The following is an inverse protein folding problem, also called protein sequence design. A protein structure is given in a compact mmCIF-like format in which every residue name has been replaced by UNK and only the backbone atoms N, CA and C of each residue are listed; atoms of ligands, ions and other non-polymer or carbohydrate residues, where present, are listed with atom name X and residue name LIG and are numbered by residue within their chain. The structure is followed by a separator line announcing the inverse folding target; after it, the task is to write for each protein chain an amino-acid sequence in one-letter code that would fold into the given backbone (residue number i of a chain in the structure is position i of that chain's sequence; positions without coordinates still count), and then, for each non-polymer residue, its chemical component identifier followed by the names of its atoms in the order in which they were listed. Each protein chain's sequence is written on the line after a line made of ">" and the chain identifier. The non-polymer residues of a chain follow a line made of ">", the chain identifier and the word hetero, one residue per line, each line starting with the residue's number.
data_IF_404091388259
#
_entry.id   IF_404091388259
#
_cell.length_a   1.000
_cell.length_b   1.000
_cell.length_c   1.000
_cell.angle_alpha   90.00
_cell.angle_beta   90.00
_cell.angle_gamma   90.00
#
_symmetry.space_group_name_H-M   'P 1'
#
loop_
_entity.id
_entity.type
_entity.pdbx_description
1 polymer ?
#
# COMPACT_ATOMS: atom_id res chain seq x y z
N UNK A 1 -18.28 2.08 -8.10
CA UNK A 1 -16.81 3.30 -7.33
C UNK A 1 -16.73 4.95 -7.78
N UNK A 2 -16.29 5.41 -6.66
CA UNK A 2 -16.66 7.28 -6.60
C UNK A 2 -15.45 7.83 -7.80
N UNK A 3 -14.95 6.95 -8.22
CA UNK A 3 -13.32 7.70 -8.79
C UNK A 3 -13.74 8.77 -9.83
N UNK A 4 -14.93 9.04 -10.36
CA UNK A 4 -15.42 9.46 -11.86
C UNK A 4 -16.19 11.17 -10.80
N UNK A 5 -16.28 10.75 -9.77
CA UNK A 5 -16.47 11.97 -8.69
C UNK A 5 -15.41 12.55 -7.61
N UNK A 6 -14.07 11.85 -8.39
CA UNK A 6 -13.28 12.22 -7.02
C UNK A 6 -13.18 13.61 -6.93
N UNK A 7 -12.91 14.74 -8.11
CA UNK A 7 -12.80 16.24 -8.19
C UNK A 7 -14.06 16.79 -7.64
N UNK A 8 -15.09 16.54 -7.71
CA UNK A 8 -16.21 16.60 -6.92
C UNK A 8 -16.18 16.70 -5.33
N UNK A 9 -15.74 15.14 -5.08
CA UNK A 9 -16.09 15.14 -3.57
C UNK A 9 -14.80 15.71 -2.93
N UNK A 10 -13.51 15.76 -3.33
CA UNK A 10 -12.46 16.56 -3.07
C UNK A 10 -12.59 18.05 -3.02
N UNK A 11 -13.28 19.12 -3.96
CA UNK A 11 -13.84 19.94 -3.66
C UNK A 11 -14.95 20.46 -2.75
N UNK A 12 -15.98 19.30 -2.76
CA UNK A 12 -17.12 19.11 -1.63
C UNK A 12 -16.41 19.23 -0.38
N UNK A 13 -15.36 18.50 0.04
CA UNK A 13 -14.84 18.70 1.49
C UNK A 13 -14.13 19.54 1.98
N UNK A 14 -13.70 20.51 1.22
CA UNK A 14 -12.39 21.52 1.28
C UNK A 14 -13.25 22.36 2.81
N UNK A 15 -14.44 22.28 2.47
CA UNK A 15 -14.90 23.50 3.77
C UNK A 15 -14.50 22.91 5.08
N UNK A 16 -14.54 21.73 5.38
CA UNK A 16 -13.41 20.83 6.45
C UNK A 16 -12.28 21.07 6.82
N UNK A 17 -11.39 21.90 6.15
CA UNK A 17 -10.00 22.74 6.07
C UNK A 17 -9.40 21.15 6.53
N UNK A 18 -9.66 19.66 5.85
CA UNK A 18 -8.88 18.52 6.33
C UNK A 18 -7.30 18.85 6.53
N UNK A 19 -6.35 18.87 7.71
CA UNK A 19 -5.29 18.54 7.58
C UNK A 19 -4.52 18.20 6.59
N UNK A 20 -5.19 16.90 6.16
CA UNK A 20 -4.49 15.74 5.54
C UNK A 20 -5.88 15.02 4.89
N UNK A 21 -6.12 15.29 3.12
CA UNK A 21 -6.88 14.49 2.66
C UNK A 21 -5.68 13.01 1.51
N UNK A 22 -6.43 12.13 1.89
CA UNK A 22 -5.80 10.79 1.88
C UNK A 22 -6.87 10.19 0.83
N UNK A 23 -6.25 9.52 0.17
CA UNK A 23 -7.32 8.48 -1.10
C UNK A 23 -6.59 7.54 -1.06
N UNK A 24 -7.02 6.00 -0.85
CA UNK A 24 -6.46 4.67 -1.42
C UNK A 24 -7.17 4.24 -2.58
N UNK A 25 -6.22 3.38 -3.53
CA UNK A 25 -7.01 2.37 -4.72
C UNK A 25 -7.70 1.10 -3.65
N UNK A 26 -9.18 1.43 -4.35
CA UNK A 26 -10.32 0.45 -3.99
C UNK A 26 -9.72 -1.12 -4.72
N UNK A 27 -8.86 -1.85 -3.78
CA UNK A 27 -8.74 -3.17 -4.48
C UNK A 27 -9.37 -4.10 -4.15
N UNK A 28 -9.40 -5.52 -5.06
CA UNK A 28 -10.18 -6.95 -5.10
C UNK A 28 -8.85 -7.51 -3.73
N UNK A 29 -9.71 -7.91 -2.57
CA UNK A 29 -9.20 -8.80 -2.01
C UNK A 29 -9.86 -9.71 -0.88
N UNK A 30 -8.56 -10.79 -0.99
CA UNK A 30 -9.61 -12.26 -0.75
C UNK A 30 -10.16 -11.40 0.66
N UNK A 31 -9.06 -10.69 1.53
CA UNK A 31 -9.89 -10.48 2.97
C UNK A 31 -11.45 -9.88 3.00
N UNK A 32 -11.58 -8.95 2.09
CA UNK A 32 -12.89 -8.62 2.01
C UNK A 32 -14.02 -8.97 1.21
N UNK A 33 -13.62 -10.08 0.50
CA UNK A 33 -14.87 -10.94 -0.54
C UNK A 33 -14.94 -9.98 -1.43
N UNK A 34 -14.39 -9.42 -2.08
CA UNK A 34 -14.39 -8.45 -3.48
C UNK A 34 -13.18 -8.88 -4.40
N UNK A 35 -13.09 -10.05 -4.46
CA UNK A 35 -12.57 -10.58 -6.13
C UNK A 35 -13.39 -10.16 -7.13
N UNK A 36 -13.23 -9.93 -8.09
CA UNK A 36 -13.84 -10.28 -9.13
C UNK A 36 -15.14 -8.88 -9.55
N UNK A 37 -15.23 -8.35 -8.56
CA UNK A 37 -16.43 -6.94 -7.89
C UNK A 37 -15.88 -6.23 -9.36
N UNK A 38 -14.71 -5.74 -9.82
CA UNK A 38 -14.20 -4.67 -10.68
C UNK A 38 -14.08 -3.57 -9.98
N UNK A 39 -13.59 -3.71 -8.60
CA UNK A 39 -13.18 -2.38 -7.76
C UNK A 39 -12.48 -1.94 -8.09
N UNK A 40 -11.11 -2.12 -8.51
CA UNK A 40 -9.72 -1.74 -8.54
C UNK A 40 -10.01 -1.04 -9.99
N UNK A 41 -9.63 0.71 -9.79
CA UNK A 41 -10.01 1.46 -11.18
C UNK A 41 -8.81 1.37 -12.20
N UNK A 42 -9.45 1.44 -13.65
CA UNK A 42 -8.28 1.39 -14.48
C UNK A 42 -7.43 2.45 -14.51
N UNK A 43 -6.00 1.86 -14.63
CA UNK A 43 -4.73 2.95 -14.57
C UNK A 43 -5.09 4.45 -15.40
N UNK A 44 -5.57 4.16 -16.61
CA UNK A 44 -5.82 5.74 -16.96
C UNK A 44 -6.85 6.25 -16.25
N UNK A 45 -7.56 6.22 -15.81
CA UNK A 45 -8.53 6.95 -14.65
C UNK A 45 -8.24 7.24 -13.32
N UNK A 46 -7.29 6.25 -12.59
CA UNK A 46 -6.31 6.96 -11.94
C UNK A 46 -5.12 8.00 -12.45
N UNK A 47 -4.39 7.29 -12.91
CA UNK A 47 -3.12 8.11 -13.20
C UNK A 47 -3.53 9.97 -12.84
N UNK A 48 -4.66 10.62 -13.50
CA UNK A 48 -4.81 11.70 -13.16
C UNK A 48 -4.75 12.57 -11.85
N UNK A 49 -5.55 11.66 -11.07
CA UNK A 49 -5.95 11.97 -9.45
C UNK A 49 -4.58 11.91 -8.94
N UNK A 50 -3.77 9.99 -9.05
CA UNK A 50 -2.48 10.47 -8.43
C UNK A 50 -1.84 11.79 -8.78
N UNK A 51 -1.75 12.24 -9.74
CA UNK A 51 -0.82 13.69 -10.46
C UNK A 51 -1.11 14.61 -9.08
N UNK A 52 -2.60 14.85 -10.11
CA UNK A 52 -3.35 15.96 -8.71
C UNK A 52 -3.37 15.89 -7.48
N UNK A 53 -3.18 14.63 -6.25
CA UNK A 53 -2.99 14.29 -5.39
C UNK A 53 -1.36 14.57 -4.92
N UNK A 54 -0.28 14.07 -5.92
CA UNK A 54 1.12 14.21 -5.58
C UNK A 54 1.51 15.95 -6.00
N UNK A 55 0.86 16.81 -6.66
CA UNK A 55 0.83 18.20 -6.75
C UNK A 55 0.19 18.78 -5.14
N UNK A 56 -1.11 18.50 -5.14
CA UNK A 56 -1.47 19.49 -3.68
C UNK A 56 -0.65 19.08 -2.67
N UNK A 57 -0.03 17.65 -2.21
CA UNK A 57 0.69 17.12 -0.92
C UNK A 57 1.94 17.86 -1.21
N UNK A 58 2.57 18.49 -2.55
CA UNK A 58 3.57 19.35 -2.42
C UNK A 58 3.48 20.81 -2.41
N UNK A 59 2.39 21.63 -2.73
CA UNK A 59 1.56 22.71 -2.78
C UNK A 59 1.94 22.83 -1.12
N UNK A 60 1.64 22.41 -0.23
CA UNK A 60 1.15 22.76 0.81
C UNK A 60 2.35 22.73 2.00
N UNK A 61 2.48 23.65 2.36
CA UNK A 61 3.83 24.02 3.16
C UNK A 61 3.63 23.38 4.71
N UNK A 62 4.44 22.25 5.09
CA UNK A 62 4.52 21.70 5.93
C UNK A 62 5.85 21.60 6.87
N UNK A 63 5.79 21.51 8.62
CA UNK A 63 7.22 21.40 8.54
C UNK A 63 7.18 19.84 9.48
N UNK A 64 8.60 19.35 10.11
CA UNK A 64 8.97 18.61 10.68
C UNK A 64 8.32 17.35 10.31
N UNK A 65 7.60 16.35 11.00
CA UNK A 65 7.25 14.91 11.12
C UNK A 65 6.53 14.91 9.55
N UNK A 66 5.78 16.00 9.50
CA UNK A 66 4.33 16.23 8.58
C UNK A 66 5.19 16.04 7.03
N UNK A 67 6.30 17.09 7.13
CA UNK A 67 7.03 16.91 5.69
C UNK A 67 7.71 15.65 5.45
N UNK A 68 7.97 14.61 6.65
CA UNK A 68 8.48 13.48 5.77
C UNK A 68 7.08 12.19 5.55
N UNK A 69 6.01 12.75 6.29
CA UNK A 69 5.03 11.72 5.56
C UNK A 69 4.35 11.93 4.88
N UNK A 70 4.37 13.43 3.80
CA UNK A 70 4.18 13.98 2.53
C UNK A 70 5.22 13.55 1.53
N UNK A 71 6.42 13.24 1.89
CA UNK A 71 7.58 12.79 0.80
C UNK A 71 6.44 11.55 0.55
N UNK A 72 6.87 10.48 1.92
CA UNK A 72 6.33 9.06 1.37
C UNK A 72 5.39 9.22 1.21
N UNK A 73 4.58 9.98 1.07
CA UNK A 73 2.37 9.94 -0.14
C UNK A 73 3.09 10.11 -1.30
N UNK A 74 3.90 11.14 -1.33
CA UNK A 74 4.34 11.51 -2.88
C UNK A 74 4.60 10.13 -3.51
N UNK A 75 5.54 9.76 -3.07
CA UNK A 75 5.97 8.82 -3.45
C UNK A 75 5.00 7.62 -4.00
N UNK A 76 4.24 7.34 -2.49
CA UNK A 76 3.22 6.08 -2.70
C UNK A 76 2.53 6.21 -3.85
N UNK A 77 2.47 7.74 -4.16
CA UNK A 77 0.88 7.79 -5.28
C UNK A 77 1.80 6.95 -6.36
N UNK A 78 3.25 7.38 -6.68
CA UNK A 78 3.71 7.39 -8.08
C UNK A 78 3.75 5.79 -8.26
N UNK A 79 4.40 4.83 -7.05
CA UNK A 79 4.25 3.61 -6.85
C UNK A 79 3.05 3.09 -7.21
N UNK A 80 1.81 3.36 -6.79
CA UNK A 80 0.08 3.28 -7.09
C UNK A 80 -0.17 3.15 -8.52
N UNK A 81 0.33 4.33 -8.98
CA UNK A 81 -0.57 4.71 -10.42
C UNK A 81 0.72 3.62 -11.57
N UNK A 82 1.93 3.35 -11.20
CA UNK A 82 2.73 3.14 -11.95
C UNK A 82 2.62 0.69 -11.34
N UNK A 83 2.38 0.53 -10.44
CA UNK A 83 1.94 -0.95 -9.99
C UNK A 83 0.51 -1.36 -11.14
N UNK A 84 -0.47 -0.31 -11.24
CA UNK A 84 -1.45 -0.12 -12.06
C UNK A 84 -1.27 -0.53 -13.67
N UNK A 85 -0.10 0.52 -13.90
CA UNK A 85 0.24 0.26 -15.36
C UNK A 85 0.78 -0.59 -15.35
N UNK A 86 1.95 -1.28 -14.89
CA UNK A 86 2.99 -1.87 -15.26
C UNK A 86 2.34 -3.17 -14.76
N UNK A 87 1.24 -3.49 -14.02
CA UNK A 87 0.88 -5.07 -13.72
C UNK A 87 1.95 -5.80 -13.02
N UNK A 88 3.11 -5.00 -11.96
CA UNK A 88 4.00 -5.59 -11.76
C UNK A 88 4.49 -4.82 -10.00
N UNK A 89 4.93 -5.84 -9.69
CA UNK A 89 5.78 -5.17 -8.29
C UNK A 89 7.04 -4.15 -9.12
N UNK A 90 6.77 -2.79 -8.59
CA UNK A 90 7.73 -1.87 -8.54
C UNK A 90 8.98 -2.07 -7.96
N UNK A 91 8.91 -1.96 -6.77
CA UNK A 91 9.30 -2.04 -5.41
C UNK A 91 9.55 -3.48 -5.30
N UNK A 92 10.36 -4.49 -4.58
CA UNK A 92 10.40 -5.57 -3.48
C UNK A 92 8.94 -5.07 -2.89
N UNK A 93 8.27 -6.51 -2.92
CA UNK A 93 7.52 -6.48 -1.80
C UNK A 93 7.71 -7.64 -0.28
N UNK A 94 7.83 -7.09 0.85
CA UNK A 94 8.24 -7.93 2.01
C UNK A 94 7.05 -8.23 2.86
N UNK A 95 6.05 -8.86 2.32
CA UNK A 95 4.81 -9.01 2.55
C UNK A 95 5.49 -10.68 3.28
N UNK A 96 5.01 -11.04 4.42
CA UNK A 96 5.55 -12.48 5.55
C UNK A 96 7.38 -12.44 5.72
N UNK A 97 7.56 -11.36 5.45
CA UNK A 97 8.93 -11.03 5.69
C UNK A 97 9.27 -9.81 7.33
N UNK A 98 8.52 -8.89 6.43
CA UNK A 98 8.28 -7.47 7.07
C UNK A 98 6.94 -7.66 7.73
N UNK A 99 6.01 -7.85 7.19
CA UNK A 99 4.42 -7.84 7.56
C UNK A 99 4.05 -9.18 7.42
N UNK A 100 2.85 -8.95 8.22
CA UNK A 100 2.11 -10.28 7.99
C UNK A 100 0.59 -9.64 8.86
N UNK A 101 -0.60 -10.76 8.66
CA UNK A 101 -1.85 -9.97 8.81
C UNK A 101 -2.56 -11.29 9.95
N UNK A 102 -2.82 -11.65 10.91
CA UNK A 102 -3.90 -12.28 11.86
C UNK A 102 -5.27 -12.13 11.56
N UNK A 103 -5.86 -13.10 10.69
CA UNK A 103 -7.44 -13.13 10.58
C UNK A 103 -8.07 -13.29 11.63
N UNK A 104 -9.17 -13.06 11.88
CA UNK A 104 -10.25 -12.94 13.28
C UNK A 104 -10.27 -14.43 13.62
N UNK A 105 -10.25 -15.38 12.35
CA UNK A 105 -10.60 -17.20 13.02
C UNK A 105 -8.95 -17.56 13.27
N UNK A 106 -7.88 -16.56 13.38
CA UNK A 106 -6.64 -16.69 13.76
C UNK A 106 -5.73 -17.23 12.68
N UNK A 107 -5.90 -17.62 11.55
CA UNK A 107 -4.97 -18.14 10.43
C UNK A 107 -3.95 -16.31 10.42
N UNK A 108 -2.66 -16.71 10.09
CA UNK A 108 -1.65 -15.74 10.02
C UNK A 108 -1.14 -15.99 8.31
N UNK A 109 -1.63 -14.80 7.83
CA UNK A 109 -1.75 -14.52 6.27
C UNK A 109 -0.18 -13.58 6.08
N UNK A 110 0.38 -14.21 4.85
CA UNK A 110 1.59 -13.01 4.70
C UNK A 110 1.18 -11.21 4.01
N UNK A 111 -0.28 -11.18 3.63
CA UNK A 111 -1.06 -10.39 3.30
C UNK A 111 -2.27 -10.19 3.41
N UNK A 112 -2.89 -9.36 3.82
CA UNK A 112 -4.25 -9.19 2.99
C UNK A 112 -5.30 -9.32 1.94
N UNK A 113 -4.36 -9.08 1.19
CA UNK A 113 -4.45 -9.27 -0.58
C UNK A 113 -4.74 -10.55 -0.60
N UNK A 114 -3.96 -11.49 -0.54
CA UNK A 114 -3.72 -12.91 -1.21
C UNK A 114 -4.42 -13.66 0.12
N UNK A 115 -4.51 -13.08 1.28
CA UNK A 115 -5.27 -13.62 2.66
C UNK A 115 -4.82 -14.99 3.11
N UNK A 116 -4.02 -15.96 2.47
CA UNK A 116 -3.47 -17.24 2.22
C UNK A 116 -3.08 -17.70 3.54
N UNK A 117 -3.44 -18.50 4.30
CA UNK A 117 -3.38 -19.23 5.58
C UNK A 117 -1.93 -19.86 5.21
N UNK A 118 -1.10 -19.52 6.23
CA UNK A 118 0.22 -20.10 6.65
C UNK A 118 0.51 -20.63 8.04
N UNK A 119 -0.48 -20.54 8.44
CA UNK A 119 -0.80 -21.60 9.70
C UNK A 119 -1.78 -20.80 10.52
N UNK A 120 -2.57 -21.75 11.77
CA UNK A 120 -3.21 -20.68 12.55
C UNK A 120 -2.73 -20.70 14.29
N UNK A 121 -2.84 -20.06 14.56
CA UNK A 121 -2.27 -19.64 16.22
C UNK A 121 -3.11 -20.51 16.95
N UNK A 122 -4.39 -20.47 16.91
CA UNK A 122 -5.43 -21.15 18.00
C UNK A 122 -4.45 -22.69 17.75
N UNK A 123 -3.88 -23.29 16.89
CA UNK A 123 -3.62 -24.54 16.67
C UNK A 123 -2.55 -24.71 16.91
N UNK A 124 -1.82 -23.82 17.12
CA UNK A 124 -0.10 -23.97 17.01
C UNK A 124 -0.16 -22.95 18.45
N UNK A 125 -1.02 -23.16 19.62
CA UNK A 125 -0.94 -22.68 20.91
C UNK A 125 -0.19 -21.09 21.33
N UNK A 126 -0.53 -20.57 20.29
CA UNK A 126 -0.03 -18.84 20.12
C UNK A 126 1.46 -18.82 19.63
N UNK A 127 2.13 -19.66 19.12
CA UNK A 127 3.55 -19.86 18.91
C UNK A 127 3.41 -19.49 16.97
N UNK A 128 3.41 -18.15 17.29
CA UNK A 128 3.59 -16.82 16.09
C UNK A 128 5.11 -17.80 15.16
N UNK A 129 6.29 -17.96 15.75
CA UNK A 129 7.47 -18.35 15.46
C UNK A 129 7.74 -19.43 14.44
N UNK A 130 6.68 -20.52 15.59
CA UNK A 130 6.31 -21.49 14.84
C UNK A 130 5.75 -21.83 13.24
N UNK A 131 4.86 -20.89 13.31
CA UNK A 131 4.00 -20.55 12.30
C UNK A 131 4.80 -20.06 11.03
N UNK A 132 5.95 -18.68 11.60
CA UNK A 132 6.73 -17.64 10.59
C UNK A 132 7.50 -18.42 9.97
N UNK A 133 7.96 -19.58 10.53
CA UNK A 133 9.29 -20.21 10.09
C UNK A 133 8.92 -21.46 9.37
N UNK A 134 7.52 -21.41 9.01
CA UNK A 134 7.08 -22.76 8.29
C UNK A 134 7.40 -23.01 6.94
N UNK A 135 7.34 -23.90 6.49
CA UNK A 135 7.40 -24.19 4.92
C UNK A 135 6.55 -23.21 4.02
N UNK A 136 5.20 -23.19 4.58
CA UNK A 136 3.84 -22.06 4.17
C UNK A 136 4.54 -21.19 4.24
N UNK A 137 4.74 -20.31 5.00
CA UNK A 137 5.33 -19.03 5.04
C UNK A 137 6.31 -19.04 4.08
N UNK A 138 7.48 -20.12 3.81
CA UNK A 138 8.31 -20.01 3.26
C UNK A 138 8.37 -19.06 1.67
N UNK A 139 7.49 -20.89 1.20
CA UNK A 139 6.64 -20.58 0.30
C UNK A 139 6.13 -19.35 -0.70
N UNK A 140 4.96 -18.90 0.37
CA UNK A 140 4.40 -17.39 -0.01
C UNK A 140 5.52 -16.44 -0.06
N UNK A 141 6.54 -16.15 0.92
CA UNK A 141 7.63 -15.52 0.83
C UNK A 141 8.10 -15.46 -0.46
N UNK A 142 8.59 -16.86 -1.12
CA UNK A 142 9.27 -17.48 -2.32
C UNK A 142 8.30 -16.88 -3.33
N UNK A 143 7.25 -16.93 -3.58
CA UNK A 143 5.66 -16.26 -4.17
C UNK A 143 6.22 -15.41 -4.78
N UNK A 144 6.09 -14.31 -3.35
CA UNK A 144 5.86 -13.02 -3.65
C UNK A 144 7.39 -12.23 -3.71
N UNK A 145 8.48 -12.94 -3.32
CA UNK A 145 9.90 -12.34 -3.96
C UNK A 145 9.90 -12.34 -5.56
N UNK A 146 9.23 -13.39 -5.78
CA UNK A 146 9.38 -13.02 -7.57
C UNK A 146 8.59 -12.86 -8.15
N UNK A 147 7.51 -12.05 -7.85
CA UNK A 147 6.62 -11.00 -8.46
C UNK A 147 5.37 -11.57 -9.11
N UNK A 148 5.05 -12.91 -8.20
CA UNK A 148 3.55 -13.92 -8.81
C UNK A 148 2.51 -12.65 -8.15
N UNK A 149 3.04 -12.17 -7.47
CA UNK A 149 1.26 -10.39 -6.98
C UNK A 149 1.70 -9.50 -7.45
N UNK A 150 0.83 -8.36 -7.62
CA UNK A 150 1.17 -6.58 -7.72
C UNK A 150 0.31 -6.21 -6.92
N UNK A 151 0.12 -5.00 -6.60
CA UNK A 151 -0.94 -4.50 -5.49
C UNK A 151 -0.17 -2.98 -5.17
N UNK A 152 -1.58 -2.21 -5.40
CA UNK A 152 -1.06 -0.75 -4.91
C UNK A 152 -1.39 -0.59 -3.62
N UNK A 153 -1.82 -1.00 -2.85
CA UNK A 153 -2.50 -1.24 -1.47
C UNK A 153 -1.23 -0.18 -0.86
N UNK A 154 -1.49 0.97 0.22
CA UNK A 154 -0.98 2.04 0.87
C UNK A 154 -0.28 0.91 1.64
N UNK A 155 -0.84 0.94 3.13
CA UNK A 155 -0.19 -0.08 3.94
C UNK A 155 1.05 -1.22 3.49
N UNK A 156 1.28 -2.46 2.75
CA UNK A 156 1.83 -2.69 2.43
C UNK A 156 3.11 -2.30 1.59
N UNK A 157 2.63 -0.72 0.76
CA UNK A 157 3.88 0.02 -0.16
C UNK A 157 4.26 0.82 0.98
N UNK A 158 4.08 1.47 2.32
CA UNK A 158 4.64 2.04 3.10
C UNK A 158 5.81 1.63 4.15
N UNK A 159 5.53 -0.17 4.11
CA UNK A 159 6.86 -0.76 4.83
C UNK A 159 7.72 -1.05 3.88
N UNK A 160 7.36 -1.28 2.15
CA UNK A 160 8.02 -1.34 1.21
C UNK A 160 8.98 -0.78 1.33
N UNK A 161 8.56 0.92 1.61
CA UNK A 161 9.53 1.55 0.96
C UNK A 161 10.29 2.12 2.02
N UNK A 162 10.32 2.22 3.50
CA UNK A 162 10.72 1.68 4.44
C UNK A 162 12.18 1.05 4.36
N UNK A 163 12.05 -0.14 3.46
CA UNK A 163 13.25 -1.42 3.80
C UNK A 163 13.58 -1.21 2.24
N UNK A 164 13.08 -0.29 1.04
CA UNK A 164 13.83 -0.14 -0.26
C UNK A 164 14.76 1.16 0.20
N UNK A 165 16.15 0.89 0.19
CA UNK A 165 17.32 1.95 0.36
C UNK A 165 17.06 3.30 -1.32
N UNK A 166 16.75 2.87 -2.39
CA UNK A 166 16.65 3.96 -3.34
C UNK A 166 15.43 5.24 -2.88
N UNK A 167 13.79 4.20 -2.85
CA UNK A 167 13.12 5.25 -1.96
C UNK A 167 12.71 5.97 -0.79
N UNK A 168 14.40 5.13 0.04
CA UNK A 168 14.34 5.65 1.43
C UNK A 168 14.99 7.44 0.68
N UNK A 169 16.09 6.91 -0.09
CA UNK A 169 16.92 8.14 -0.53
C UNK A 169 15.81 9.17 -1.07
N UNK A 170 15.13 8.97 -2.32
CA UNK A 170 14.50 9.95 -2.62
C UNK A 170 13.90 11.24 -1.84
N UNK A 171 12.92 10.22 -0.66
CA UNK A 171 12.04 10.37 0.65
C UNK A 171 13.15 11.42 1.17
N UNK A 172 14.55 11.01 1.55
CA UNK A 172 14.75 12.17 2.46
C UNK A 172 15.25 13.37 1.45
N UNK A 173 16.14 13.33 0.43
CA UNK A 173 16.17 14.41 -0.95
C UNK A 173 14.83 15.55 -0.86
N UNK A 174 13.98 14.72 -0.76
CA UNK A 174 12.76 16.14 -0.63
C UNK A 174 12.44 15.99 0.49
N UNK A 175 12.97 15.66 2.01
CA UNK A 175 12.90 16.18 3.10
C UNK A 175 13.99 17.37 3.25
N UNK A 176 15.15 16.87 2.38
CA UNK A 176 15.93 17.98 2.33
C UNK A 176 16.42 19.28 1.60
N UNK A 177 15.75 18.68 0.43
CA UNK A 177 15.60 20.60 -0.64
C UNK A 177 14.39 21.55 -0.38
N UNK A 178 14.86 22.38 0.69
CA UNK A 178 13.72 23.30 0.69
C UNK A 178 12.33 23.90 -0.77
N UNK A 179 11.36 23.78 -0.12
CA UNK A 179 10.32 24.62 -1.06
C UNK A 179 10.05 25.78 -1.71
#
# INVERSE_FOLDING_TARGET
>A
FNIDHFFEVYAGLEFLKPDSYITEIAEERVELDTVGWGITPMAQKYAPIADFLSEKARQRRVSGFARITQAFRAEYYQLAKRTLMEQRQIIPCYAGWASCQIAPNGDLWSCCIRAEGAGNLRKNNYDLKRIWRSEQMAQLRGSISRGECHCPMANASYANMLLHPPTMARVAATVITPN
#
